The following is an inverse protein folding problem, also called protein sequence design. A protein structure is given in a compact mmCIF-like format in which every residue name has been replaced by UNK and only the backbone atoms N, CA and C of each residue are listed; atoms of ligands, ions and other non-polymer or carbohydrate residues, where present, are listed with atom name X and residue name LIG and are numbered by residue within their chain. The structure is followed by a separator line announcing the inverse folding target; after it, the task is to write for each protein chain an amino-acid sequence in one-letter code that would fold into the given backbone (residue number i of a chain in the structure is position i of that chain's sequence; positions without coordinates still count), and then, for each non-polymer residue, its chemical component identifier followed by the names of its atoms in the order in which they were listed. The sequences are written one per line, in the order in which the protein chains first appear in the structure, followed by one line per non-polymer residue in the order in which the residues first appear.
data_IF_748169733274
#
_entry.id   IF_748169733274
#
_cell.length_a   1.000
_cell.length_b   1.000
_cell.length_c   1.000
_cell.angle_alpha   90.00
_cell.angle_beta   90.00
_cell.angle_gamma   90.00
#
_symmetry.space_group_name_H-M   'P 1'
#
loop_
_entity.id
_entity.type
_entity.pdbx_description
1 polymer ?
#
# COMPACT_ATOMS: atom_id res chain seq x y z
N UNK A 1 -8.62 4.81 -23.35
CA UNK A 1 -8.99 5.44 -22.17
C UNK A 1 -7.48 5.67 -21.26
N UNK A 2 -6.39 6.81 -21.39
CA UNK A 2 -5.52 7.04 -20.14
C UNK A 2 -6.31 7.34 -18.88
N UNK A 3 -6.07 6.90 -17.96
CA UNK A 3 -6.31 7.28 -16.70
C UNK A 3 -5.63 7.83 -15.89
N UNK A 4 -5.26 9.12 -16.44
CA UNK A 4 -4.57 10.32 -15.52
C UNK A 4 -4.49 10.25 -13.92
N UNK A 5 -3.65 9.32 -13.20
CA UNK A 5 -4.22 9.35 -11.31
C UNK A 5 -3.08 10.59 -11.07
N UNK A 6 -4.00 11.51 -10.61
CA UNK A 6 -2.79 13.13 -9.98
C UNK A 6 -2.32 12.51 -9.03
N UNK A 7 -0.77 12.52 -9.02
CA UNK A 7 -0.16 12.59 -7.72
C UNK A 7 1.18 11.73 -8.04
N UNK A 8 1.75 12.43 -9.22
CA UNK A 8 3.12 12.28 -9.72
C UNK A 8 3.83 11.53 -10.05
N UNK A 9 3.44 10.49 -10.25
CA UNK A 9 3.87 9.39 -10.23
C UNK A 9 3.12 8.21 -11.49
N UNK A 10 3.18 8.45 -12.75
CA UNK A 10 2.44 7.81 -13.93
C UNK A 10 2.51 6.14 -13.53
N UNK A 11 1.90 5.26 -12.91
CA UNK A 11 2.34 3.88 -12.77
C UNK A 11 1.56 3.28 -14.08
N UNK A 12 2.13 2.52 -14.95
CA UNK A 12 2.04 1.80 -16.27
C UNK A 12 0.89 0.84 -16.01
N UNK A 13 0.97 0.33 -15.10
CA UNK A 13 0.13 -0.95 -14.38
C UNK A 13 -1.16 -0.43 -13.06
N UNK A 14 -2.05 -1.30 -13.19
CA UNK A 14 -3.08 -0.43 -12.24
C UNK A 14 -2.76 -1.23 -11.25
N UNK A 15 -2.30 -2.80 -10.72
CA UNK A 15 -1.78 -3.03 -9.87
C UNK A 15 -0.60 -2.36 -9.26
N UNK A 16 0.61 -2.05 -9.58
CA UNK A 16 1.44 -1.21 -9.15
C UNK A 16 0.84 0.16 -8.73
N UNK A 17 0.08 0.52 -9.33
CA UNK A 17 -0.85 2.09 -8.83
C UNK A 17 -1.45 1.17 -7.26
N UNK A 18 -2.30 0.62 -7.50
CA UNK A 18 -3.13 0.10 -6.19
C UNK A 18 -2.36 -0.42 -4.95
N UNK A 19 -1.50 -0.90 -5.39
CA UNK A 19 -0.67 -1.46 -4.07
C UNK A 19 0.19 -0.63 -3.24
N UNK A 20 0.87 0.77 -4.31
CA UNK A 20 1.50 1.42 -3.67
C UNK A 20 0.52 2.78 -3.19
N UNK A 21 -0.99 2.89 -3.30
CA UNK A 21 -1.68 3.59 -2.61
C UNK A 21 -2.31 2.69 -1.24
N UNK A 22 -2.73 1.18 -1.56
CA UNK A 22 -3.10 1.23 -0.01
C UNK A 22 -1.84 1.16 0.87
N UNK A 23 -1.02 0.89 0.45
CA UNK A 23 0.33 0.87 1.69
C UNK A 23 0.36 2.46 1.77
N UNK A 24 0.77 3.41 1.35
CA UNK A 24 0.95 4.84 1.39
C UNK A 24 -0.24 5.37 2.45
N UNK A 25 -1.79 4.60 1.89
CA UNK A 25 -2.91 5.40 2.67
C UNK A 25 -3.30 4.29 4.47
N UNK A 26 -2.41 3.22 4.09
CA UNK A 26 -2.58 2.34 5.83
C UNK A 26 -1.01 3.15 6.60
N UNK A 27 -0.14 3.17 5.90
CA UNK A 27 1.36 3.94 7.05
C UNK A 27 0.82 5.32 7.20
N UNK A 28 -0.15 6.00 6.28
CA UNK A 28 -0.86 7.63 7.21
C UNK A 28 -1.84 7.35 8.11
N UNK A 29 -2.79 6.04 7.91
CA UNK A 29 -3.68 5.84 8.92
C UNK A 29 -2.50 5.71 10.02
N UNK A 30 -2.08 4.29 10.47
CA UNK A 30 -1.04 4.13 11.30
C UNK A 30 -0.25 5.30 12.07
N UNK A 31 0.19 6.10 11.19
CA UNK A 31 0.62 7.40 11.65
C UNK A 31 -0.15 8.29 12.63
N UNK A 32 -1.42 8.73 12.00
CA UNK A 32 -2.38 9.16 13.00
C UNK A 32 -2.78 8.59 14.09
N UNK A 33 -2.58 7.14 14.09
CA UNK A 33 -3.59 6.75 15.23
C UNK A 33 -2.01 6.59 16.11
N UNK A 34 -0.57 6.60 15.80
CA UNK A 34 0.29 6.59 16.73
C UNK A 34 0.56 8.27 17.43
N UNK A 35 0.14 8.78 16.57
CA UNK A 35 0.14 10.23 17.00
C UNK A 35 -1.25 10.85 17.82
N UNK A 36 -2.05 9.83 18.16
CA UNK A 36 -3.38 9.53 19.16
C UNK A 36 -4.22 10.81 18.59
N UNK A 37 -4.40 10.45 17.24
CA UNK A 37 -6.08 11.20 17.02
C UNK A 37 -6.93 10.40 16.74
N UNK A 38 -6.84 9.24 17.00
CA UNK A 38 -7.93 8.09 17.24
C UNK A 38 -8.13 7.97 18.94
N UNK A 39 -7.16 8.38 19.52
CA UNK A 39 -7.91 8.03 20.98
C UNK A 39 -6.65 6.98 21.55
N UNK A 40 -6.81 6.33 22.57
CA UNK A 40 -6.34 5.28 23.06
C UNK A 40 -6.60 4.28 22.22
N UNK A 41 -5.64 3.83 21.51
CA UNK A 41 -5.91 2.08 20.90
C UNK A 41 -5.27 1.24 21.31
N UNK A 42 -6.08 0.10 21.20
CA UNK A 42 -5.42 -1.15 22.24
C UNK A 42 -4.52 -1.94 21.74
N UNK A 43 -3.65 -1.74 20.73
CA UNK A 43 -2.58 -2.08 19.87
C UNK A 43 -1.26 -1.53 20.84
N UNK A 44 -0.16 -2.17 21.41
CA UNK A 44 1.11 -1.78 21.88
C UNK A 44 1.75 -0.36 20.86
N UNK A 45 2.12 0.56 21.02
CA UNK A 45 3.00 1.42 20.14
C UNK A 45 4.04 0.73 19.47
N UNK A 46 5.05 0.01 20.11
CA UNK A 46 6.11 -0.79 19.33
C UNK A 46 5.48 -1.73 18.27
N UNK A 47 4.36 -2.19 18.32
CA UNK A 47 3.57 -3.22 17.46
C UNK A 47 3.17 -2.17 16.35
N UNK A 48 2.60 -1.06 16.41
CA UNK A 48 2.32 0.38 15.62
C UNK A 48 3.46 0.70 14.33
N UNK A 49 4.72 0.88 15.31
CA UNK A 49 5.65 1.27 14.50
C UNK A 49 6.61 0.32 14.15
N UNK A 50 6.32 -0.87 14.42
CA UNK A 50 6.89 -2.22 13.51
C UNK A 50 6.13 -2.37 12.25
N UNK A 51 4.75 -2.00 12.27
CA UNK A 51 3.89 -2.58 11.15
C UNK A 51 4.10 -1.38 10.22
N UNK A 52 4.31 0.23 10.95
CA UNK A 52 4.97 0.79 9.66
C UNK A 52 6.41 0.81 9.31
N UNK A 53 7.08 0.63 10.11
CA UNK A 53 8.28 0.11 9.31
C UNK A 53 8.09 -0.79 8.22
N UNK A 54 7.42 -2.56 8.34
CA UNK A 54 7.10 -3.26 7.39
C UNK A 54 6.39 -2.54 6.41
N UNK A 55 5.33 -1.70 6.09
CA UNK A 55 4.49 -0.69 5.19
C UNK A 55 5.75 0.02 4.18
N UNK A 56 6.51 1.03 5.42
CA UNK A 56 7.68 1.33 4.65
C UNK A 56 8.91 0.16 3.51
N UNK A 57 8.61 -0.90 3.92
CA UNK A 57 9.64 -1.77 2.90
C UNK A 57 8.66 -2.24 2.21
N UNK A 58 7.57 -2.58 2.08
CA UNK A 58 6.49 -2.63 0.82
C UNK A 58 6.40 -1.49 0.37
N UNK A 59 6.04 -0.26 0.54
CA UNK A 59 6.11 0.64 -0.56
C UNK A 59 7.39 0.58 -1.00
N UNK A 60 8.44 1.06 -0.73
CA UNK A 60 9.90 0.79 -1.87
C UNK A 60 9.83 -0.46 -2.68
N UNK A 61 9.93 -1.54 -1.90
CA UNK A 61 8.96 -2.95 -3.23
C UNK A 61 8.54 -2.62 -4.24
N UNK A 62 6.99 -2.34 -4.26
CA UNK A 62 5.76 -1.97 -4.93
C UNK A 62 6.70 -0.50 -5.41
N UNK A 63 7.16 0.57 -5.61
CA UNK A 63 7.39 1.41 -6.31
C UNK A 63 9.33 1.38 -7.40
N UNK A 64 9.96 0.25 -6.47
CA UNK A 64 11.21 -0.57 -7.61
C UNK A 64 11.26 -1.77 -8.28
N UNK A 65 10.06 -1.84 -8.32
CA UNK A 65 9.55 -3.18 -8.99
C UNK A 65 9.06 -2.90 -10.14
N UNK A 66 9.74 -3.18 -10.72
CA UNK A 66 9.78 -3.22 -12.75
C UNK A 66 7.93 -3.30 -13.23
N UNK A 67 7.98 -2.40 -14.12
CA UNK A 67 6.81 -2.46 -15.34
C UNK A 67 7.41 -2.30 -16.58
N UNK A 68 6.69 -3.40 -17.50
CA UNK A 68 7.20 -4.02 -19.16
C UNK A 68 6.30 -3.80 -19.61
N UNK A 69 6.89 -3.98 -21.32
CA UNK A 69 5.51 -4.03 -22.00
C UNK A 69 5.11 -5.08 -22.72
N UNK A 70 3.90 -5.75 -22.66
CA UNK A 70 3.43 -6.99 -23.15
C UNK A 70 3.42 -7.01 -24.69
N UNK A 71 3.73 -5.77 -25.40
CA UNK A 71 3.01 -5.92 -26.50
C UNK A 71 3.83 -4.87 -27.31
N UNK A 72 4.59 -4.82 -28.47
CA UNK A 72 5.33 -3.80 -29.37
C UNK A 72 4.63 -2.82 -29.43
N UNK A 73 2.94 -2.06 -29.36
CA UNK A 73 2.81 -0.98 -29.38
C UNK A 73 2.84 -0.47 -27.94
N UNK A 74 3.56 -0.78 -27.20
CA UNK A 74 3.56 -0.26 -25.81
C UNK A 74 2.38 0.16 -25.15
N UNK A 75 1.25 -0.35 -25.43
CA UNK A 75 -0.27 -0.07 -25.37
C UNK A 75 -0.55 -1.23 -23.79
N UNK A 76 0.32 -2.16 -23.82
CA UNK A 76 -0.25 -3.12 -22.69
C UNK A 76 1.09 -3.24 -22.04
N UNK A 77 0.91 -3.16 -20.31
CA UNK A 77 1.45 -3.56 -19.52
C UNK A 77 1.51 -4.19 -18.54
N UNK A 78 2.80 -5.39 -18.09
CA UNK A 78 2.68 -6.44 -17.15
C UNK A 78 3.28 -5.35 -15.72
N UNK A 79 2.85 -5.57 -14.78
CA UNK A 79 3.97 -5.59 -13.26
C UNK A 79 4.80 -7.02 -12.72
N UNK A 80 5.60 -6.97 -12.37
CA UNK A 80 7.15 -7.80 -11.95
C UNK A 80 6.51 -8.45 -11.24
N UNK A 81 5.67 -7.79 -10.43
CA UNK A 81 4.86 -8.81 -9.04
C UNK A 81 3.57 -9.14 -9.16
N UNK A 82 3.54 -10.55 -8.04
CA UNK A 82 1.98 -11.06 -8.47
C UNK A 82 1.00 -10.29 -7.57
N UNK A 83 0.23 -9.74 -8.05
CA UNK A 83 -0.94 -8.75 -6.88
C UNK A 83 -1.59 -9.65 -6.31
N UNK A 84 -2.19 -11.01 -5.92
CA UNK A 84 -2.64 -11.43 -5.64
C UNK A 84 -1.72 -11.85 -4.19
N UNK A 85 -0.44 -12.14 -4.48
CA UNK A 85 0.24 -12.42 -3.74
C UNK A 85 0.96 -11.18 -2.49
N UNK A 86 1.00 -10.16 -3.07
CA UNK A 86 1.27 -9.07 -2.22
C UNK A 86 0.41 -8.31 -1.36
N UNK A 87 -1.04 -8.44 -1.76
CA UNK A 87 -2.32 -8.31 -0.83
C UNK A 87 -2.14 -9.09 0.11
N UNK A 88 -1.64 -10.56 0.09
CA UNK A 88 -2.03 -11.71 1.25
C UNK A 88 -0.84 -11.22 2.24
N UNK A 89 0.40 -10.52 1.62
CA UNK A 89 1.37 -10.44 2.53
C UNK A 89 1.06 -9.03 3.56
N UNK A 90 -0.28 -7.85 2.40
CA UNK A 90 -0.20 -6.79 3.28
C UNK A 90 -1.42 -7.22 4.07
N UNK A 91 -2.07 -8.10 3.99
CA UNK A 91 -3.45 -8.84 5.13
C UNK A 91 -2.59 -9.38 6.20
N UNK A 92 -1.29 -9.53 6.66
CA UNK A 92 -0.67 -9.49 7.35
C UNK A 92 -0.82 -8.48 8.84
N UNK A 93 -1.03 -7.46 7.96
CA UNK A 93 -0.63 -6.01 8.60
C UNK A 93 -2.61 -5.75 8.99
N UNK A 94 -2.90 -4.98 7.56
CA UNK A 94 -3.89 -4.01 7.91
C UNK A 94 -5.10 -4.43 8.47
N UNK A 95 -5.57 -6.07 8.73
CA UNK A 95 -6.77 -6.64 9.31
C UNK A 95 -6.57 -6.18 11.15
N UNK A 96 -5.32 -6.20 11.59
CA UNK A 96 -5.08 -5.91 12.82
C UNK A 96 -5.83 -4.50 13.26
N UNK A 97 -6.29 -3.63 12.30
CA UNK A 97 -6.94 -2.54 12.53
C UNK A 97 -8.24 -2.20 11.97
N UNK A 98 -8.53 -3.13 11.43
CA UNK A 98 -9.99 -3.23 10.76
C UNK A 98 -10.88 -2.80 11.90
N UNK A 99 -11.09 -3.44 12.96
CA UNK A 99 -12.00 -4.05 14.02
C UNK A 99 -11.68 -2.52 14.79
N UNK A 100 -10.91 -1.69 14.94
CA UNK A 100 -10.96 -0.15 16.06
C UNK A 100 -11.48 0.47 14.40
N UNK A 101 -10.87 0.28 13.74
CA UNK A 101 -11.10 1.73 12.59
C UNK A 101 -12.74 1.56 11.83
N UNK A 102 -13.23 0.76 12.35
CA UNK A 102 -14.66 -0.23 12.02
C UNK A 102 -15.89 0.54 13.38
N UNK A 103 -15.03 0.72 14.50
CA UNK A 103 -15.95 1.47 15.98
C UNK A 103 -16.22 2.60 15.51
N UNK A 104 -15.45 3.72 15.02
CA UNK A 104 -15.31 4.98 15.10
C UNK A 104 -16.23 5.51 14.01
#
# INVERSE_FOLDING_TARGET
MRAFYDGGVDYLTVEKHRLVVIVKHAYATLLKISCGDYGNYPIATEQIEQDMTDLTAFCRLFESAKEFPLDKNYVKYSYELDYDEQIKQLDKILPKYVDFLSSK
#
